data_IF_595391969164
#
_entry.id   IF_595391969164
#
_cell.length_a   1.000
_cell.length_b   1.000
_cell.length_c   1.000
_cell.angle_alpha   90.00
_cell.angle_beta   90.00
_cell.angle_gamma   90.00
#
_symmetry.space_group_name_H-M   'P 1'
#
loop_
_entity.id
_entity.type
_entity.pdbx_description
1 polymer ?
#
# COMPACT_ATOMS: atom_id res chain seq x y z
N UNK A 1 5.18 10.28 7.17
CA UNK A 1 3.79 9.43 6.07
C UNK A 1 3.34 10.27 5.61
N UNK A 2 2.14 10.92 5.69
CA UNK A 2 0.92 11.31 5.15
C UNK A 2 0.92 12.74 4.77
N UNK A 3 1.41 13.86 5.52
CA UNK A 3 2.56 15.15 4.76
C UNK A 3 3.16 14.51 3.79
N UNK A 4 3.79 13.74 3.49
CA UNK A 4 4.47 13.15 2.11
C UNK A 4 3.59 12.79 1.48
N UNK A 5 2.68 12.48 1.50
CA UNK A 5 1.63 11.97 0.43
C UNK A 5 0.82 13.20 0.35
N UNK A 6 0.32 14.72 1.50
CA UNK A 6 -0.06 15.69 0.84
C UNK A 6 1.55 15.93 -0.45
N UNK A 7 1.82 16.11 0.14
CA UNK A 7 3.28 17.26 -0.82
C UNK A 7 3.57 16.13 -2.20
N UNK A 8 3.52 14.83 -2.16
CA UNK A 8 3.23 14.34 -3.33
C UNK A 8 2.58 14.56 -4.46
N UNK A 9 1.19 14.73 -3.58
CA UNK A 9 -0.20 14.99 -4.35
C UNK A 9 -0.20 16.41 -4.53
N UNK A 10 -0.31 17.37 -3.76
CA UNK A 10 -0.41 18.70 -3.77
C UNK A 10 0.43 19.81 -4.53
N UNK A 11 1.84 19.33 -3.94
CA UNK A 11 3.40 19.89 -4.62
C UNK A 11 3.92 19.34 -5.56
N UNK A 12 4.26 18.33 -5.45
CA UNK A 12 5.03 17.00 -6.59
C UNK A 12 3.80 16.71 -7.84
N UNK A 13 2.63 16.79 -7.79
CA UNK A 13 1.19 16.04 -8.40
C UNK A 13 1.54 14.73 -9.33
N UNK A 14 2.21 14.28 -8.25
CA UNK A 14 2.91 12.50 -8.46
C UNK A 14 1.81 11.97 -8.19
N UNK A 15 0.64 11.90 -7.66
CA UNK A 15 -0.30 10.82 -7.19
C UNK A 15 -1.18 10.84 -8.48
N UNK A 16 -2.26 10.16 -8.01
CA UNK A 16 -3.42 9.42 -8.77
C UNK A 16 -4.52 9.10 -7.85
N UNK A 17 -5.78 9.44 -8.94
CA UNK A 17 -7.04 9.34 -8.12
C UNK A 17 -7.10 7.86 -7.15
N UNK A 18 -6.78 7.05 -7.83
CA UNK A 18 -6.57 5.28 -7.35
C UNK A 18 -5.77 5.28 -6.12
N UNK A 19 -4.28 5.98 -6.41
CA UNK A 19 -3.12 6.09 -5.03
C UNK A 19 -4.17 6.76 -3.85
N UNK A 20 -4.67 8.12 -4.25
CA UNK A 20 -5.28 8.81 -3.16
C UNK A 20 -6.36 8.05 -2.05
N UNK A 21 -7.35 7.36 -3.15
CA UNK A 21 -8.55 6.44 -2.96
C UNK A 21 -7.71 5.40 -1.53
N UNK A 22 -7.07 4.72 -2.24
CA UNK A 22 -6.17 3.77 -1.41
C UNK A 22 -5.67 3.89 -0.17
N UNK A 23 -4.91 5.25 -0.11
CA UNK A 23 -4.15 5.86 1.02
C UNK A 23 -5.55 5.75 2.03
N UNK A 24 -6.14 6.62 2.03
CA UNK A 24 -7.51 7.48 2.48
C UNK A 24 -7.86 5.74 3.02
N UNK A 25 -8.76 4.64 3.03
CA UNK A 25 -8.85 3.57 2.87
C UNK A 25 -7.78 3.00 3.66
N UNK A 26 -6.60 3.00 3.55
CA UNK A 26 -5.95 2.65 4.46
C UNK A 26 -5.37 3.53 6.20
N UNK A 27 -5.59 4.25 6.11
CA UNK A 27 -5.74 4.98 6.87
C UNK A 27 -7.19 4.59 8.15
N UNK A 28 -8.58 4.81 7.41
CA UNK A 28 -9.69 4.33 7.81
C UNK A 28 -9.95 3.31 8.63
N UNK A 29 -8.84 2.13 7.75
CA UNK A 29 -9.11 0.61 8.64
C UNK A 29 -7.57 0.60 9.57
N UNK A 30 -7.05 1.66 9.98
CA UNK A 30 -6.00 1.68 10.81
C UNK A 30 -4.31 1.85 11.18
N UNK A 31 -3.93 2.25 9.63
CA UNK A 31 -2.79 2.59 9.30
C UNK A 31 -2.78 3.78 10.17
N UNK A 32 -1.51 3.86 10.62
CA UNK A 32 -1.01 4.89 11.39
C UNK A 32 -0.92 6.37 10.40
N UNK A 33 0.04 5.43 9.59
CA UNK A 33 -0.01 6.58 8.32
C UNK A 33 0.57 5.93 6.73
N UNK A 34 -0.03 6.18 6.04
CA UNK A 34 0.06 5.73 4.57
C UNK A 34 0.66 6.70 3.41
N UNK A 35 1.22 6.04 2.34
CA UNK A 35 1.56 7.32 1.37
C UNK A 35 1.85 6.12 0.02
N UNK A 36 1.74 7.12 -1.33
CA UNK A 36 2.34 6.28 -2.49
C UNK A 36 3.28 6.25 -2.11
N UNK A 37 4.12 5.06 -2.58
CA UNK A 37 5.47 4.26 -2.98
C UNK A 37 6.18 4.08 -4.41
N UNK A 38 7.43 4.43 -4.60
CA UNK A 38 7.99 4.64 -5.91
C UNK A 38 8.00 6.67 -6.58
N UNK A 39 7.50 6.09 -8.18
CA UNK A 39 7.58 6.94 -8.93
C UNK A 39 5.92 7.94 -8.99
N UNK A 40 5.15 7.02 -8.67
CA UNK A 40 3.74 8.06 -8.62
C UNK A 40 2.84 7.29 -9.64
N UNK A 41 2.10 8.49 -9.86
CA UNK A 41 1.15 8.21 -11.31
C UNK A 41 0.25 6.31 -11.33
N UNK A 42 0.25 6.26 -10.14
CA UNK A 42 0.09 4.85 -9.80
C UNK A 42 0.89 3.71 -9.19
N UNK A 43 0.89 2.22 -9.18
CA UNK A 43 1.81 1.52 -8.69
C UNK A 43 1.31 1.40 -6.95
N UNK A 44 1.85 1.18 -6.65
CA UNK A 44 2.10 1.31 -4.63
C UNK A 44 1.45 2.41 -3.53
N UNK A 45 0.79 2.06 -2.62
CA UNK A 45 1.06 2.14 -1.66
C UNK A 45 1.66 1.76 -0.29
N UNK A 46 2.01 2.56 0.24
CA UNK A 46 3.15 1.96 1.70
C UNK A 46 2.00 2.47 2.97
N UNK A 47 2.03 1.27 3.60
CA UNK A 47 0.95 1.49 5.24
C UNK A 47 1.56 1.22 6.46
N UNK A 48 1.80 2.00 7.58
CA UNK A 48 2.56 1.47 8.60
C UNK A 48 1.19 1.26 9.76
N UNK A 49 0.87 -0.04 9.90
CA UNK A 49 0.22 -0.67 10.56
C UNK A 49 0.45 -1.65 12.04
N UNK A 50 -0.39 -0.90 13.13
CA UNK A 50 -0.32 -1.79 14.08
C UNK A 50 -0.34 -3.61 13.80
N UNK A 51 0.53 -4.41 14.76
CA UNK A 51 0.74 -5.70 14.66
C UNK A 51 -0.72 -6.47 14.61
N UNK A 52 -0.90 -6.06 15.70
CA UNK A 52 -2.91 -6.16 16.53
C UNK A 52 -3.49 -6.39 15.60
N UNK A 53 -3.65 -5.00 14.83
CA UNK A 53 -4.98 -4.82 13.38
C UNK A 53 -4.78 -5.39 12.34
N UNK A 54 -3.52 -5.88 11.85
CA UNK A 54 -3.16 -6.11 10.61
C UNK A 54 -4.06 -7.06 9.50
N UNK A 55 -4.69 -8.57 10.51
CA UNK A 55 -5.40 -9.03 10.19
C UNK A 55 -6.87 -8.65 9.33
N UNK A 56 -7.36 -7.75 10.55
CA UNK A 56 -8.17 -6.76 10.25
C UNK A 56 -8.35 -5.65 8.92
N UNK A 57 -7.25 -5.03 9.32
CA UNK A 57 -6.69 -4.30 8.10
C UNK A 57 -6.64 -4.79 6.52
N UNK A 58 -5.92 -6.01 6.60
CA UNK A 58 -5.76 -6.58 5.31
C UNK A 58 -7.73 -7.06 4.78
N UNK A 59 -8.06 -7.56 5.51
CA UNK A 59 -9.42 -8.04 4.73
C UNK A 59 -10.06 -6.64 4.81
N UNK A 60 -10.01 -5.57 5.59
CA UNK A 60 -10.80 -4.28 5.31
C UNK A 60 -10.43 -3.35 4.03
N UNK A 61 -9.77 -3.72 3.68
CA UNK A 61 -8.74 -3.29 2.32
C UNK A 61 -9.13 -3.86 1.32
N UNK A 62 -8.80 -5.23 1.45
CA UNK A 62 -9.17 -6.22 0.45
C UNK A 62 -10.82 -5.86 -0.01
N UNK A 63 -11.65 -5.88 1.02
CA UNK A 63 -12.92 -5.16 0.48
C UNK A 63 -13.30 -4.18 0.34
N UNK A 64 -13.08 -3.37 0.71
CA UNK A 64 -13.42 -1.53 0.51
C UNK A 64 -12.20 -1.25 -0.99
N UNK A 65 -11.35 -1.81 -1.27
CA UNK A 65 -10.60 -1.09 -2.79
C UNK A 65 -10.69 -2.34 -3.72
N UNK A 66 -10.18 -3.56 -3.47
CA UNK A 66 -10.23 -4.54 -4.48
C UNK A 66 -11.07 -4.95 -4.75
N UNK A 67 -12.25 -5.45 -4.13
CA UNK A 67 -13.69 -6.55 -4.18
C UNK A 67 -14.30 -5.33 -5.31
N UNK A 68 -14.13 -4.12 -5.25
CA UNK A 68 -15.13 -3.31 -5.81
C UNK A 68 -14.85 -3.38 -6.77
N UNK A 69 -14.22 -3.73 -7.44
CA UNK A 69 -13.65 -3.53 -9.03
C UNK A 69 -13.26 -5.08 -9.32
N UNK A 70 -13.82 -5.70 -10.57
CA UNK A 70 -13.49 -7.11 -10.78
C UNK A 70 -12.01 -7.46 -11.79
N UNK A 71 -11.39 -6.48 -11.52
CA UNK A 71 -10.05 -6.21 -12.44
C UNK A 71 -9.06 -6.18 -11.45
N UNK A 72 -9.49 -5.21 -10.16
CA UNK A 72 -8.45 -5.25 -9.12
C UNK A 72 -8.77 -6.49 -8.07
N UNK A 73 -10.00 -7.29 -8.21
CA UNK A 73 -10.09 -8.67 -7.48
C UNK A 73 -9.46 -9.57 -7.98
N UNK A 74 -9.62 -9.39 -9.76
CA UNK A 74 -8.12 -10.36 -10.08
C UNK A 74 -7.06 -10.52 -9.75
N UNK A 75 -6.60 -9.74 -9.51
CA UNK A 75 -4.98 -9.40 -9.12
C UNK A 75 -4.48 -9.48 -7.06
N UNK A 76 -5.44 -9.14 -6.58
CA UNK A 76 -5.38 -8.92 -5.33
C UNK A 76 -4.77 -9.54 -4.17
N UNK A 77 -4.44 -10.95 -4.78
CA UNK A 77 -3.82 -11.87 -4.10
C UNK A 77 -2.30 -11.38 -3.98
N UNK A 78 -1.82 -10.91 -5.28
CA UNK A 78 -0.32 -10.41 -5.54
C UNK A 78 -0.09 -9.01 -5.02
N UNK A 79 -1.55 -8.36 -4.90
CA UNK A 79 -1.26 -6.89 -4.35
C UNK A 79 -1.86 -6.29 -3.68
N UNK A 80 -1.89 -7.27 -2.48
CA UNK A 80 -2.23 -6.55 -1.02
C UNK A 80 -1.22 -7.93 -0.10
N UNK A 81 -0.26 -7.21 0.73
CA UNK A 81 0.64 -8.48 1.47
C UNK A 81 1.42 -6.80 2.61
N UNK A 82 1.43 -7.96 3.46
CA UNK A 82 2.76 -7.36 4.64
C UNK A 82 3.82 -7.48 4.24
N UNK A 83 4.76 -6.81 4.92
CA UNK A 83 6.65 -6.56 4.49
C UNK A 83 7.02 -6.43 5.90
N UNK A 84 8.48 -6.84 5.96
CA UNK A 84 9.59 -6.41 7.12
C UNK A 84 10.51 -6.44 6.21
N UNK A 85 11.66 -5.62 6.54
CA UNK A 85 12.93 -5.46 6.10
C UNK A 85 13.60 -6.34 5.86
N UNK A 86 13.71 -6.89 4.55
CA UNK A 86 14.77 -8.11 4.35
C UNK A 86 15.92 -7.72 3.74
N UNK A 87 16.64 -8.76 3.57
CA UNK A 87 18.12 -8.56 3.08
C UNK A 87 18.63 -7.93 2.08
N UNK A 88 19.72 -7.42 1.56
CA UNK A 88 20.03 -7.32 0.51
C UNK A 88 20.42 -8.23 -0.68
N UNK A 89 21.08 -8.11 -1.93
CA UNK A 89 21.93 -8.92 -2.72
C UNK A 89 22.70 -9.53 -2.27
N UNK A 90 22.71 -11.32 -2.27
CA UNK A 90 23.82 -12.35 -1.82
C UNK A 90 24.19 -12.98 -3.06
N UNK A 91 24.97 -13.71 -3.18
CA UNK A 91 25.57 -14.79 -3.84
C UNK A 91 25.45 -16.38 -2.95
N UNK A 92 24.40 -17.06 -3.86
CA UNK A 92 24.01 -18.29 -3.03
C UNK A 92 25.43 -19.25 -3.96
N UNK A 93 26.72 -20.02 -2.94
CA UNK A 93 27.24 -20.90 -3.83
C UNK A 93 26.82 -22.47 -3.40
N UNK A 94 26.91 -23.67 -4.15
CA UNK A 94 26.91 -24.33 -4.07
C UNK A 94 28.30 -25.06 -3.93
N UNK A 95 28.25 -26.24 -2.39
CA UNK A 95 29.49 -26.69 -2.04
C UNK A 95 29.62 -28.03 -3.00
#
# INVERSE_FOLDING_TARGET
MKQSHISCREMYECSCPELDRLVDICLQFGAIGSRLTGAGWGGCTVSMVPTDKLNTFLKNVKKAYYQTDGQRLAVENNSLFATKPGRGALVFVEA
#
